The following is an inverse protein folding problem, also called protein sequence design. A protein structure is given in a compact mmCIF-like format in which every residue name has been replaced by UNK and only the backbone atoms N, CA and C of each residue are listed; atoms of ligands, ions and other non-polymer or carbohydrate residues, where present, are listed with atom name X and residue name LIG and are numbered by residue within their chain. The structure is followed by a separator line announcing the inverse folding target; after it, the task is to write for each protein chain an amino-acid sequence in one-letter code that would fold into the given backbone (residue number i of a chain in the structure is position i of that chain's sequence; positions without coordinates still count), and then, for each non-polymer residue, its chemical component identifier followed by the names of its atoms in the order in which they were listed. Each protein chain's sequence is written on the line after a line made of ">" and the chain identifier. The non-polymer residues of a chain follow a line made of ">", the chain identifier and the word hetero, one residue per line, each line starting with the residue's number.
data_IF_236764478219
#
_entry.id   IF_236764478219
#
_cell.length_a   1.000
_cell.length_b   1.000
_cell.length_c   1.000
_cell.angle_alpha   90.00
_cell.angle_beta   90.00
_cell.angle_gamma   90.00
#
_symmetry.space_group_name_H-M   'P 1'
#
loop_
_entity.id
_entity.type
_entity.pdbx_description
1 polymer ?
#
# COMPACT_ATOMS: atom_id res chain seq x y z
N UNK A 1 -61.40 46.96 -62.47
CA UNK A 1 -60.39 47.16 -62.00
C UNK A 1 -60.03 45.86 -60.88
N UNK A 2 -59.38 44.76 -61.23
CA UNK A 2 -59.01 43.35 -60.46
C UNK A 2 -57.34 43.47 -61.00
N UNK A 3 -56.76 43.81 -60.44
CA UNK A 3 -54.65 43.84 -60.32
C UNK A 3 -54.16 42.05 -60.35
N UNK A 4 -53.52 42.35 -61.44
CA UNK A 4 -52.63 41.58 -61.65
C UNK A 4 -51.41 41.07 -60.53
N UNK A 5 -51.50 39.77 -59.88
CA UNK A 5 -50.29 39.93 -58.96
C UNK A 5 -49.20 38.60 -59.58
N UNK A 6 -48.12 38.90 -60.10
CA UNK A 6 -47.26 38.09 -60.52
C UNK A 6 -46.66 37.44 -58.97
N UNK A 7 -45.84 36.14 -59.14
CA UNK A 7 -45.03 35.33 -58.63
C UNK A 7 -44.05 35.47 -58.78
N UNK A 8 -42.97 36.13 -57.86
CA UNK A 8 -41.83 35.96 -57.75
C UNK A 8 -41.36 34.48 -56.78
N UNK A 9 -40.62 33.72 -57.53
CA UNK A 9 -40.17 32.96 -56.56
C UNK A 9 -38.99 33.27 -55.52
N UNK A 10 -39.50 32.74 -54.25
CA UNK A 10 -37.93 33.37 -53.17
C UNK A 10 -36.98 32.40 -53.25
N UNK A 11 -35.86 32.65 -53.29
CA UNK A 11 -34.38 31.52 -53.35
C UNK A 11 -34.01 32.00 -51.73
N UNK A 12 -33.98 30.45 -51.34
CA UNK A 12 -33.79 30.81 -49.32
C UNK A 12 -32.47 29.82 -49.69
N UNK A 13 -31.63 30.88 -49.06
CA UNK A 13 -30.35 30.58 -49.49
C UNK A 13 -30.43 29.79 -47.62
N UNK A 14 -29.97 28.59 -47.72
CA UNK A 14 -29.80 27.81 -46.70
C UNK A 14 -28.40 28.09 -45.79
N UNK A 15 -27.61 28.57 -44.75
CA UNK A 15 -26.28 28.63 -44.89
C UNK A 15 -26.38 27.96 -43.99
N UNK A 16 -25.64 26.65 -44.06
CA UNK A 16 -25.07 25.65 -43.34
C UNK A 16 -23.73 26.23 -42.46
N UNK A 17 -24.03 26.39 -40.95
CA UNK A 17 -23.28 26.64 -39.90
C UNK A 17 -22.79 25.72 -39.41
N UNK A 18 -20.92 25.03 -40.32
CA UNK A 18 -20.21 24.27 -39.74
C UNK A 18 -20.27 24.46 -38.40
N UNK A 19 -21.12 23.82 -37.04
CA UNK A 19 -20.14 24.08 -35.52
C UNK A 19 -19.06 23.09 -35.30
N UNK A 20 -17.67 23.84 -35.86
CA UNK A 20 -16.81 22.34 -34.79
C UNK A 20 -17.49 21.78 -33.68
N UNK A 21 -17.52 20.75 -33.25
CA UNK A 21 -18.09 20.30 -31.47
C UNK A 21 -16.58 20.76 -31.46
N UNK A 22 -16.03 21.53 -30.48
CA UNK A 22 -14.80 21.71 -29.60
C UNK A 22 -15.58 20.18 -28.52
N UNK A 23 -14.35 19.46 -28.56
CA UNK A 23 -14.58 18.10 -27.72
C UNK A 23 -14.79 18.94 -26.36
N UNK A 24 -16.03 18.92 -25.48
CA UNK A 24 -16.55 19.17 -24.23
C UNK A 24 -15.16 18.67 -23.26
N UNK A 25 -14.33 19.59 -22.35
CA UNK A 25 -13.54 19.42 -22.24
C UNK A 25 -13.76 18.21 -20.82
N UNK A 26 -13.26 17.24 -20.97
CA UNK A 26 -13.56 16.17 -19.64
C UNK A 26 -12.93 16.63 -18.64
N UNK A 27 -13.90 16.32 -17.53
CA UNK A 27 -13.77 16.74 -16.20
C UNK A 27 -12.23 16.15 -15.48
N UNK A 28 -11.20 17.04 -14.94
CA UNK A 28 -9.65 16.60 -14.52
C UNK A 28 -10.28 15.48 -13.70
N UNK A 29 -9.06 14.06 -13.75
CA UNK A 29 -9.21 12.71 -13.08
C UNK A 29 -9.59 13.44 -11.53
N UNK A 30 -10.23 12.70 -10.77
CA UNK A 30 -10.33 12.40 -9.24
C UNK A 30 -9.11 11.80 -9.25
N UNK A 31 -8.41 12.84 -7.88
CA UNK A 31 -6.76 12.44 -7.47
C UNK A 31 -7.00 11.82 -5.87
N UNK A 32 -6.13 10.94 -6.13
CA UNK A 32 -5.95 10.51 -4.99
C UNK A 32 -3.81 10.48 -3.83
N UNK A 33 -3.67 10.41 -2.77
CA UNK A 33 -2.55 10.35 -2.32
C UNK A 33 -2.21 9.26 -2.60
N UNK A 34 -0.56 9.07 -2.46
CA UNK A 34 -0.10 7.41 -2.67
C UNK A 34 1.30 7.87 -1.57
N UNK A 35 1.61 6.84 -0.70
CA UNK A 35 2.86 6.80 -0.61
C UNK A 35 4.27 6.31 -1.27
N UNK A 36 5.37 6.53 -1.60
CA UNK A 36 6.24 6.66 -2.29
C UNK A 36 7.66 6.75 -2.04
N UNK A 37 8.32 5.23 -1.61
CA UNK A 37 9.46 4.57 -1.52
C UNK A 37 10.69 5.17 -2.42
N UNK A 38 11.28 5.83 -2.24
CA UNK A 38 12.86 6.09 -2.79
C UNK A 38 13.67 4.86 -2.41
N UNK A 39 14.64 4.41 -3.34
CA UNK A 39 15.89 3.85 -3.23
C UNK A 39 16.48 3.58 -1.87
N UNK A 40 16.88 5.01 -1.41
CA UNK A 40 17.56 5.74 -0.51
C UNK A 40 16.63 5.55 0.82
N UNK A 41 15.73 4.72 0.46
CA UNK A 41 14.82 5.03 1.85
C UNK A 41 14.04 5.80 2.03
N UNK A 42 13.98 7.00 1.32
CA UNK A 42 13.28 8.32 1.86
C UNK A 42 11.52 7.76 1.48
N UNK A 43 11.16 8.40 2.07
CA UNK A 43 9.16 8.27 2.10
C UNK A 43 8.27 9.27 1.73
N UNK A 44 7.97 9.99 0.52
CA UNK A 44 7.43 10.57 0.47
C UNK A 44 5.58 10.49 0.04
N UNK A 45 5.33 11.42 -0.57
CA UNK A 45 3.53 10.99 -0.90
C UNK A 45 3.75 12.17 -2.52
N UNK A 46 3.07 11.25 -2.83
CA UNK A 46 2.69 11.90 -4.47
C UNK A 46 0.75 12.00 -4.58
N UNK A 47 0.59 13.37 -5.14
CA UNK A 47 -0.53 13.32 -5.58
C UNK A 47 -1.51 12.73 -7.22
N UNK A 48 -1.67 11.44 -7.16
CA UNK A 48 -1.35 10.50 -8.22
C UNK A 48 -3.12 10.75 -9.11
N UNK A 49 -3.48 10.60 -9.93
CA UNK A 49 -4.75 10.76 -10.85
C UNK A 49 -5.21 9.07 -10.40
N UNK A 50 -6.46 8.79 -9.55
CA UNK A 50 -6.91 8.01 -9.52
C UNK A 50 -7.46 7.07 -10.47
N UNK A 51 -7.68 5.70 -9.89
CA UNK A 51 -8.07 4.59 -10.54
C UNK A 51 -9.14 5.07 -11.27
N UNK A 52 -9.99 4.77 -12.62
CA UNK A 52 -10.67 4.52 -12.58
C UNK A 52 -11.47 3.61 -11.95
N UNK A 53 -13.07 3.26 -11.94
CA UNK A 53 -13.41 2.11 -11.31
C UNK A 53 -12.77 1.30 -11.54
N UNK A 54 -12.45 0.27 -10.87
CA UNK A 54 -11.79 -0.80 -10.65
C UNK A 54 -12.58 -1.66 -11.20
N UNK A 55 -12.61 -2.75 -12.19
CA UNK A 55 -13.06 -3.99 -12.61
C UNK A 55 -12.76 -5.11 -11.26
N UNK A 56 -13.83 -5.98 -10.85
CA UNK A 56 -13.79 -6.95 -9.98
C UNK A 56 -13.03 -8.24 -11.31
N UNK A 57 -12.64 -9.15 -10.21
CA UNK A 57 -12.03 -10.47 -10.79
C UNK A 57 -13.31 -11.63 -11.13
N UNK A 58 -13.03 -12.21 -12.69
CA UNK A 58 -14.13 -12.88 -13.05
C UNK A 58 -14.31 -13.95 -11.85
N UNK A 59 -15.09 -14.54 -12.02
CA UNK A 59 -15.77 -15.28 -11.16
C UNK A 59 -15.12 -16.87 -11.17
N UNK A 60 -14.94 -17.13 -12.32
CA UNK A 60 -14.27 -18.40 -13.20
C UNK A 60 -12.94 -18.21 -12.27
N UNK A 61 -11.85 -17.30 -12.61
CA UNK A 61 -10.37 -17.20 -12.43
C UNK A 61 -10.31 -17.17 -10.77
N UNK A 62 -11.13 -16.15 -10.09
CA UNK A 62 -11.17 -16.85 -8.49
C UNK A 62 -11.86 -18.40 -8.40
N UNK A 63 -12.44 -19.24 -8.83
CA UNK A 63 -12.51 -19.98 -8.72
C UNK A 63 -11.41 -21.30 -8.63
N UNK A 64 -10.08 -21.23 -10.14
CA UNK A 64 -9.10 -22.08 -10.13
C UNK A 64 -8.08 -21.15 -9.28
N UNK A 65 -8.16 -20.10 -8.87
CA UNK A 65 -7.00 -19.84 -8.13
C UNK A 65 -6.49 -20.77 -6.98
N UNK A 66 -5.03 -21.57 -6.48
CA UNK A 66 -5.18 -22.08 -5.80
C UNK A 66 -4.76 -21.13 -4.42
N UNK A 67 -4.58 -21.62 -3.20
CA UNK A 67 -3.91 -20.97 -2.11
C UNK A 67 -3.66 -21.72 -1.49
N UNK A 68 -2.24 -21.29 -1.03
CA UNK A 68 -1.03 -22.26 -0.55
C UNK A 68 -0.47 -21.80 0.57
N UNK A 69 -0.10 -22.23 1.97
CA UNK A 69 0.49 -21.68 3.10
C UNK A 69 1.29 -22.15 2.68
N UNK A 70 2.66 -20.61 2.88
CA UNK A 70 3.85 -21.28 2.79
C UNK A 70 4.98 -20.97 3.79
N UNK A 71 4.33 -20.32 5.35
CA UNK A 71 5.00 -20.38 6.59
C UNK A 71 3.76 -20.49 7.62
N UNK A 72 3.85 -20.63 8.33
CA UNK A 72 3.22 -21.43 9.57
C UNK A 72 1.95 -22.71 9.68
N UNK A 73 1.66 -23.66 10.63
CA UNK A 73 0.62 -24.24 10.67
C UNK A 73 -0.75 -23.89 12.14
N UNK A 74 -0.47 -22.63 12.41
CA UNK A 74 -1.54 -22.17 13.14
C UNK A 74 -2.98 -22.14 12.97
N UNK A 75 -3.76 -22.59 13.77
CA UNK A 75 -5.32 -21.59 13.40
C UNK A 75 -5.64 -20.35 13.26
N UNK A 76 -5.88 -20.39 12.45
CA UNK A 76 -6.56 -18.44 11.78
C UNK A 76 -6.88 -17.92 12.68
N UNK A 77 -7.90 -18.13 13.81
CA UNK A 77 -8.81 -17.51 15.00
C UNK A 77 -7.55 -17.74 15.90
N UNK A 78 -6.40 -17.93 15.68
CA UNK A 78 -5.30 -17.81 16.65
C UNK A 78 -3.76 -17.50 16.38
N UNK A 79 -3.59 -17.15 15.05
CA UNK A 79 -2.85 -16.38 14.08
C UNK A 79 -3.21 -15.05 13.18
N UNK A 80 -1.73 -14.61 13.03
CA UNK A 80 -2.23 -13.38 11.94
C UNK A 80 -1.58 -13.84 11.10
N UNK A 81 -2.72 -13.73 10.06
CA UNK A 81 -2.86 -14.67 8.38
C UNK A 81 -2.28 -13.57 7.77
N UNK A 82 -0.96 -13.39 7.08
CA UNK A 82 -0.70 -12.76 5.82
C UNK A 82 -0.77 -12.91 4.76
N UNK A 83 -1.70 -12.42 3.57
CA UNK A 83 -1.78 -12.97 2.66
C UNK A 83 -0.62 -12.37 1.37
N UNK A 84 -0.22 -12.68 0.67
CA UNK A 84 -0.11 -12.36 -0.26
C UNK A 84 -0.36 -12.78 -1.78
N UNK A 85 -0.64 -11.67 -2.79
CA UNK A 85 -1.23 -12.19 -4.14
C UNK A 85 -0.24 -11.57 -4.79
N UNK A 86 -0.13 -12.51 -5.99
CA UNK A 86 0.95 -12.40 -7.33
C UNK A 86 0.03 -11.28 -8.49
N UNK A 87 0.82 -11.03 -9.22
CA UNK A 87 0.50 -10.37 -10.39
C UNK A 87 1.61 -10.28 -11.61
N UNK A 88 1.45 -10.67 -12.62
CA UNK A 88 2.13 -10.76 -14.14
C UNK A 88 3.60 -12.42 -13.89
N UNK A 89 2.60 -12.94 -12.63
CA UNK A 89 3.59 -14.83 -12.78
C UNK A 89 2.46 -15.37 -13.79
N UNK A 90 3.24 -16.47 -14.77
CA UNK A 90 2.85 -16.82 -15.45
C UNK A 90 2.23 -18.32 -14.76
N UNK A 91 1.80 -19.37 -15.27
CA UNK A 91 1.57 -20.71 -14.89
C UNK A 91 3.34 -21.28 -14.46
N UNK A 92 3.77 -20.95 -15.24
CA UNK A 92 5.47 -21.22 -14.95
C UNK A 92 6.38 -20.30 -14.16
N UNK A 93 6.01 -19.06 -13.77
CA UNK A 93 6.42 -18.35 -13.04
C UNK A 93 5.72 -18.58 -11.69
N UNK A 94 5.30 -19.94 -11.36
CA UNK A 94 4.99 -19.98 -9.97
C UNK A 94 5.83 -20.51 -8.55
N UNK A 95 7.15 -21.14 -9.31
CA UNK A 95 8.19 -21.34 -9.00
C UNK A 95 8.87 -19.92 -7.98
N UNK A 96 9.06 -19.15 -9.19
CA UNK A 96 9.75 -17.59 -8.53
C UNK A 96 8.57 -17.16 -8.20
N UNK A 97 7.16 -17.16 -8.07
CA UNK A 97 6.29 -16.66 -7.17
C UNK A 97 6.54 -17.07 -5.56
N UNK A 98 6.55 -18.24 -5.80
CA UNK A 98 6.76 -19.25 -4.54
C UNK A 98 8.22 -18.71 -3.49
N UNK A 99 9.11 -18.01 -3.88
CA UNK A 99 10.41 -17.73 -3.91
C UNK A 99 10.37 -16.53 -3.26
N UNK A 100 9.93 -15.32 -4.29
CA UNK A 100 9.86 -14.34 -3.94
C UNK A 100 8.62 -13.91 -2.00
N UNK A 101 7.62 -14.60 -2.40
CA UNK A 101 7.07 -15.00 -1.17
C UNK A 101 7.40 -15.13 -0.19
N UNK A 102 8.26 -16.39 -0.53
CA UNK A 102 9.47 -16.66 0.70
C UNK A 102 10.28 -15.66 1.61
N UNK A 103 11.41 -15.13 0.43
CA UNK A 103 12.52 -13.85 0.72
C UNK A 103 11.46 -12.80 1.12
N UNK A 104 10.05 -12.37 0.88
CA UNK A 104 9.61 -11.28 1.34
C UNK A 104 8.93 -11.55 2.71
N UNK A 105 8.80 -12.56 3.52
CA UNK A 105 8.40 -13.23 4.40
C UNK A 105 9.60 -13.26 5.16
N UNK A 106 10.77 -13.69 4.73
CA UNK A 106 12.53 -13.79 5.69
C UNK A 106 12.74 -12.53 6.18
N UNK A 107 12.97 -11.34 4.76
CA UNK A 107 12.67 -9.68 4.81
C UNK A 107 12.03 -9.31 5.99
N UNK A 108 10.50 -9.47 6.19
CA UNK A 108 9.92 -8.77 7.26
C UNK A 108 10.01 -9.28 8.57
N UNK A 109 10.00 -10.91 8.53
CA UNK A 109 10.21 -11.06 9.62
C UNK A 109 11.79 -11.31 10.43
N UNK A 110 12.44 -11.10 10.12
CA UNK A 110 13.93 -10.68 10.47
C UNK A 110 13.57 -9.36 11.17
N UNK A 111 12.30 -8.34 10.96
CA UNK A 111 12.41 -7.06 11.75
C UNK A 111 11.71 -7.24 12.98
N UNK A 112 11.77 -6.65 14.09
CA UNK A 112 11.16 -6.55 15.21
C UNK A 112 10.12 -5.73 15.10
N UNK A 113 8.84 -5.62 15.82
CA UNK A 113 8.73 -7.07 16.46
C UNK A 113 8.20 -8.51 15.92
N UNK A 114 8.14 -8.48 14.42
CA UNK A 114 7.83 -10.04 13.77
C UNK A 114 8.54 -11.14 13.96
N UNK A 115 10.36 -10.43 14.56
CA UNK A 115 10.87 -11.06 14.48
C UNK A 115 10.68 -12.63 15.95
N UNK A 116 10.04 -11.61 16.87
CA UNK A 116 10.07 -12.13 18.12
C UNK A 116 8.46 -13.20 18.21
N UNK A 117 7.63 -12.48 17.20
CA UNK A 117 6.42 -13.09 16.85
C UNK A 117 5.91 -14.00 15.83
N UNK A 118 7.15 -14.27 14.94
CA UNK A 118 7.35 -15.03 13.82
C UNK A 118 6.13 -16.35 14.14
N UNK A 119 5.96 -17.08 15.24
CA UNK A 119 5.90 -18.81 15.16
C UNK A 119 3.86 -18.35 15.68
N UNK A 120 3.44 -17.26 15.36
CA UNK A 120 2.34 -16.15 15.45
C UNK A 120 1.69 -15.85 14.07
N UNK A 121 2.40 -16.13 12.85
CA UNK A 121 1.81 -15.65 11.67
C UNK A 121 2.19 -16.92 11.09
N UNK A 122 0.50 -16.73 10.06
CA UNK A 122 0.43 -17.78 9.00
C UNK A 122 0.83 -17.02 7.55
N UNK A 123 1.55 -17.27 6.92
CA UNK A 123 1.41 -16.63 5.57
C UNK A 123 1.35 -17.36 4.49
N UNK A 124 -0.10 -16.74 4.20
CA UNK A 124 -0.37 -17.25 2.72
C UNK A 124 0.14 -16.80 1.36
N UNK A 125 -0.59 -17.69 0.37
CA UNK A 125 0.36 -17.68 -1.12
C UNK A 125 -1.01 -17.73 -1.90
N UNK A 126 -1.82 -16.64 -2.48
CA UNK A 126 -2.35 -16.83 -3.62
C UNK A 126 -2.42 -16.88 -5.02
N UNK A 127 -1.96 -17.96 -5.41
CA UNK A 127 -1.78 -18.03 -7.06
C UNK A 127 -2.50 -17.60 -8.21
N UNK A 128 -2.35 -15.97 -8.36
CA UNK A 128 -3.22 -15.87 -9.38
C UNK A 128 -2.69 -15.87 -10.38
N UNK A 129 -2.84 -16.52 -11.30
CA UNK A 129 -2.14 -16.91 -12.74
C UNK A 129 -2.45 -15.52 -14.38
N UNK A 130 -1.37 -15.21 -14.09
CA UNK A 130 -1.47 -14.20 -15.52
C UNK A 130 -0.96 -14.16 -16.57
N UNK A 131 -1.60 -14.05 -17.94
CA UNK A 131 -1.52 -14.36 -19.39
C UNK A 131 -0.45 -14.32 -19.88
N UNK A 132 0.45 -13.07 -19.47
CA UNK A 132 2.05 -12.80 -19.49
C UNK A 132 2.77 -12.61 -18.21
N UNK A 133 4.05 -12.46 -18.44
CA UNK A 133 4.73 -12.82 -17.54
C UNK A 133 5.58 -11.23 -17.42
N UNK A 134 5.64 -10.50 -16.00
CA UNK A 134 5.92 -9.27 -15.70
C UNK A 134 5.00 -8.41 -15.44
N UNK A 135 5.03 -7.11 -15.20
CA UNK A 135 4.16 -5.84 -14.84
C UNK A 135 4.41 -4.68 -16.28
N UNK A 136 3.17 -4.09 -16.42
CA UNK A 136 2.96 -2.73 -16.86
C UNK A 136 4.04 -1.94 -16.60
N UNK A 137 4.58 -1.24 -17.62
CA UNK A 137 5.37 -0.18 -17.99
C UNK A 137 7.11 -0.84 -17.37
N UNK A 138 7.22 -2.13 -17.17
CA UNK A 138 8.84 -2.43 -17.10
C UNK A 138 9.18 -3.29 -18.69
N UNK A 139 10.55 -2.78 -18.64
CA UNK A 139 11.24 -1.57 -18.33
C UNK A 139 11.02 -0.08 -18.46
N UNK A 140 10.01 -0.01 -19.51
CA UNK A 140 10.21 1.62 -19.87
C UNK A 140 8.34 1.47 -19.85
N UNK A 141 7.74 2.65 -19.58
CA UNK A 141 6.80 3.68 -19.57
C UNK A 141 6.08 2.84 -21.37
N UNK A 142 4.92 2.77 -21.28
CA UNK A 142 4.02 2.64 -22.77
C UNK A 142 4.77 0.98 -23.25
N UNK A 143 5.07 0.43 -22.50
CA UNK A 143 4.72 -1.51 -22.71
C UNK A 143 3.49 -2.18 -21.83
N UNK A 144 2.63 -2.80 -21.81
CA UNK A 144 0.99 -2.97 -21.47
C UNK A 144 1.30 -4.78 -21.61
N UNK A 145 1.15 -5.23 -21.07
CA UNK A 145 0.84 -6.48 -20.20
C UNK A 145 -0.22 -7.12 -19.62
N UNK A 146 -0.87 -8.26 -20.56
CA UNK A 146 -1.69 -8.77 -20.30
C UNK A 146 -1.63 -9.60 -18.86
N UNK A 147 -2.08 -8.91 -17.32
CA UNK A 147 -2.31 -9.78 -16.43
C UNK A 147 -3.03 -9.33 -15.27
N UNK A 148 -3.25 -10.25 -14.32
CA UNK A 148 -4.64 -10.93 -13.67
C UNK A 148 -5.06 -9.65 -12.99
N UNK A 149 -4.56 -8.61 -12.42
CA UNK A 149 -4.53 -7.83 -10.94
C UNK A 149 -4.13 -6.51 -11.73
N UNK A 150 -3.59 -6.16 -13.31
CA UNK A 150 -3.46 -4.90 -13.73
C UNK A 150 -1.89 -3.90 -13.09
N UNK A 151 -1.17 -5.01 -12.54
CA UNK A 151 -0.39 -4.25 -11.90
C UNK A 151 0.70 -3.34 -12.96
N UNK A 152 1.42 -1.89 -12.67
CA UNK A 152 2.46 -1.48 -13.47
C UNK A 152 2.99 -0.04 -12.24
N UNK A 153 3.91 0.27 -12.89
CA UNK A 153 4.74 1.11 -12.65
C UNK A 153 3.93 3.19 -12.53
N UNK A 154 4.11 4.06 -12.78
CA UNK A 154 3.69 5.22 -12.77
C UNK A 154 2.53 4.82 -12.08
N UNK A 155 2.34 3.86 -11.51
CA UNK A 155 0.45 3.61 -10.82
C UNK A 155 0.27 3.54 -12.37
N UNK A 156 0.27 2.25 -12.70
CA UNK A 156 -0.39 1.44 -14.06
C UNK A 156 -0.75 2.99 -15.11
N UNK A 157 0.89 3.63 -15.15
CA UNK A 157 0.70 4.86 -16.29
C UNK A 157 0.29 6.08 -15.73
N UNK A 158 -0.74 6.11 -15.05
CA UNK A 158 -1.26 7.65 -14.59
C UNK A 158 -0.40 8.37 -13.77
N UNK A 159 0.39 7.91 -13.00
CA UNK A 159 1.16 9.02 -12.69
C UNK A 159 2.29 9.54 -13.71
N UNK A 160 3.06 10.75 -13.44
CA UNK A 160 3.50 11.30 -14.90
C UNK A 160 4.73 11.20 -14.65
N UNK A 161 5.42 11.15 -13.54
CA UNK A 161 6.51 11.57 -12.41
C UNK A 161 7.28 10.28 -12.41
N UNK A 162 6.53 9.54 -11.74
CA UNK A 162 7.02 8.65 -10.59
C UNK A 162 7.30 7.81 -10.83
N UNK A 163 7.86 7.31 -11.74
CA UNK A 163 8.87 5.34 -11.70
C UNK A 163 8.39 4.50 -11.46
N UNK A 164 8.78 4.58 -9.90
CA UNK A 164 8.97 3.60 -9.05
C UNK A 164 7.32 3.17 -8.65
N UNK A 165 6.77 3.77 -8.40
CA UNK A 165 4.74 4.18 -8.07
C UNK A 165 4.63 2.55 -8.62
N UNK A 166 4.73 1.72 -7.56
CA UNK A 166 4.19 0.40 -8.23
C UNK A 166 2.39 0.10 -7.88
N UNK A 167 1.95 0.68 -8.87
CA UNK A 167 0.21 0.21 -8.14
C UNK A 167 -0.73 -0.84 -9.15
N UNK A 168 -1.91 -1.48 -8.49
CA UNK A 168 -2.31 -2.74 -8.47
C UNK A 168 -4.03 -2.51 -8.47
N UNK A 169 -4.80 -3.07 -9.31
CA UNK A 169 -5.93 -3.10 -9.22
C UNK A 169 -6.40 -3.81 -7.56
N UNK A 170 -6.40 -2.75 -7.04
CA UNK A 170 -6.91 -3.34 -5.17
C UNK A 170 -8.37 -4.31 -5.17
N UNK A 171 -9.19 -4.00 -6.03
CA UNK A 171 -10.38 -4.49 -5.91
C UNK A 171 -9.99 -6.43 -6.00
N UNK A 172 -8.98 -6.81 -7.09
CA UNK A 172 -9.07 -7.94 -7.63
C UNK A 172 -7.96 -8.53 -6.45
N UNK A 173 -7.44 -7.49 -6.24
CA UNK A 173 -6.18 -8.30 -5.17
C UNK A 173 -6.86 -8.70 -3.99
N UNK A 174 -7.59 -7.78 -3.31
CA UNK A 174 -8.57 -8.14 -2.27
C UNK A 174 -9.23 -9.05 -2.51
N UNK A 175 -10.11 -9.32 -3.68
CA UNK A 175 -11.17 -10.93 -3.77
C UNK A 175 -10.30 -11.35 -3.75
N UNK A 176 -8.92 -12.10 -4.80
CA UNK A 176 -7.90 -12.82 -4.99
C UNK A 176 -7.63 -13.28 -3.15
N UNK A 177 -7.75 -11.98 -2.70
CA UNK A 177 -6.78 -12.82 -1.16
C UNK A 177 -7.90 -13.32 0.05
N UNK A 178 -9.05 -12.79 -0.59
CA UNK A 178 -10.35 -13.30 0.17
C UNK A 178 -10.55 -14.56 0.31
N UNK A 179 -9.86 -15.20 -0.60
CA UNK A 179 -9.83 -17.05 -1.18
C UNK A 179 -8.92 -17.40 0.09
N UNK A 180 -8.15 -16.75 1.15
CA UNK A 180 -7.23 -16.98 1.92
C UNK A 180 -7.84 -17.54 3.28
N UNK A 181 -7.81 -18.21 4.25
CA UNK A 181 -8.15 -17.72 5.56
C UNK A 181 -8.08 -16.28 6.74
N UNK A 182 -8.87 -15.99 6.47
CA UNK A 182 -8.66 -14.49 7.70
C UNK A 182 -7.88 -13.83 7.20
N UNK A 183 -8.03 -13.74 5.75
CA UNK A 183 -6.76 -12.18 5.37
C UNK A 183 -6.70 -10.91 6.04
N UNK A 184 -5.85 -10.76 7.29
CA UNK A 184 -5.90 -9.77 8.35
C UNK A 184 -4.90 -8.57 7.66
N UNK A 185 -3.96 -8.95 6.65
CA UNK A 185 -3.10 -8.44 5.58
C UNK A 185 -3.14 -8.57 4.45
N UNK A 186 -3.05 -7.91 3.24
CA UNK A 186 -2.59 -8.05 1.68
C UNK A 186 -2.02 -7.42 1.41
N UNK A 187 -0.37 -8.34 0.38
CA UNK A 187 0.63 -7.63 0.48
C UNK A 187 0.43 -8.28 -1.07
N UNK A 188 0.62 -6.99 -2.33
CA UNK A 188 0.60 -7.65 -3.58
C UNK A 188 2.26 -7.13 -4.45
N UNK A 189 2.22 -8.46 -4.87
CA UNK A 189 4.01 -9.00 -5.15
C UNK A 189 3.84 -8.96 -6.79
N UNK A 190 4.19 -7.79 -7.68
CA UNK A 190 4.60 -8.04 -8.64
C UNK A 190 5.90 -8.51 -9.39
N UNK A 191 5.41 -9.81 -10.16
CA UNK A 191 6.77 -10.15 -11.03
C UNK A 191 7.95 -8.83 -11.84
N UNK A 192 8.98 -8.49 -11.30
CA UNK A 192 9.76 -7.57 -11.48
C UNK A 192 10.75 -7.38 -10.69
N UNK A 193 12.47 -7.68 -10.88
CA UNK A 193 13.29 -6.88 -10.27
C UNK A 193 13.31 -5.22 -10.33
N UNK A 194 12.83 -4.80 -10.91
CA UNK A 194 12.78 -2.87 -11.02
C UNK A 194 12.16 -2.97 -9.99
N UNK A 195 12.98 -1.89 -9.12
CA UNK A 195 12.44 -1.70 -7.84
C UNK A 195 11.04 -0.39 -7.67
N UNK A 196 10.28 -0.87 -6.84
CA UNK A 196 9.03 -0.14 -6.96
C UNK A 196 8.35 -0.60 -5.64
N UNK A 197 7.23 -0.07 -5.46
CA UNK A 197 5.68 -0.13 -4.70
C UNK A 197 5.35 0.54 -4.13
N UNK A 198 4.25 0.78 -3.47
CA UNK A 198 3.18 1.46 -3.28
C UNK A 198 2.64 1.16 -1.84
N UNK A 199 2.25 2.36 -1.02
CA UNK A 199 1.03 2.16 0.16
C UNK A 199 -0.16 2.73 -0.40
N UNK A 200 -0.96 2.28 0.90
CA UNK A 200 -2.08 2.38 0.54
C UNK A 200 -2.98 1.35 0.81
N UNK A 201 -4.29 1.18 0.33
CA UNK A 201 -5.59 0.07 0.81
C UNK A 201 -4.99 -1.70 0.37
N UNK A 202 -3.98 -1.51 -0.15
CA UNK A 202 -3.01 -2.73 -0.81
C UNK A 202 -1.47 -2.47 -0.79
N UNK A 203 -0.76 -2.52 0.04
CA UNK A 203 0.19 -2.84 -0.07
C UNK A 203 0.99 -3.50 -1.18
N UNK A 204 1.79 -2.63 -2.02
CA UNK A 204 2.49 -3.59 -3.25
C UNK A 204 4.22 -3.54 -3.43
N UNK A 205 4.34 -4.36 -3.41
CA UNK A 205 6.46 -4.49 -4.05
C UNK A 205 6.58 -5.05 -5.26
N UNK A 206 7.53 -4.72 -5.73
CA UNK A 206 8.41 -5.78 -6.71
C UNK A 206 8.94 -7.06 -5.67
N UNK A 207 8.55 -8.21 -6.52
CA UNK A 207 8.56 -9.12 -6.29
C UNK A 207 10.33 -9.38 -6.00
N UNK A 208 10.74 -9.72 -6.96
CA UNK A 208 12.67 -10.14 -7.27
C UNK A 208 13.50 -9.27 -7.16
N UNK A 209 12.80 -8.18 -5.89
CA UNK A 209 13.56 -6.81 -5.59
C UNK A 209 13.89 -6.89 -3.59
N UNK A 210 14.94 -7.00 -3.65
CA UNK A 210 15.41 -7.22 -2.23
C UNK A 210 15.37 -6.28 -1.56
N UNK A 211 14.60 -5.19 -1.83
CA UNK A 211 14.80 -3.66 -1.43
C UNK A 211 13.41 -3.34 -0.80
N UNK A 212 12.58 -3.80 -2.08
CA UNK A 212 10.81 -3.53 -1.49
C UNK A 212 10.21 -4.22 -0.46
N UNK A 213 11.15 -4.94 0.26
CA UNK A 213 10.22 -6.18 1.42
C UNK A 213 10.27 -4.72 2.93
N UNK A 214 11.29 -3.80 2.53
CA UNK A 214 11.11 -2.69 3.56
C UNK A 214 9.90 -2.13 3.48
N UNK A 215 9.16 -1.87 2.44
CA UNK A 215 7.86 -1.33 1.95
C UNK A 215 6.97 -1.70 2.52
N UNK A 216 6.75 -3.08 2.61
CA UNK A 216 5.79 -3.64 3.11
C UNK A 216 5.68 -3.76 4.83
N UNK A 217 7.31 -3.29 5.56
CA UNK A 217 7.07 -3.51 7.19
C UNK A 217 6.38 -2.41 7.20
N UNK A 218 6.80 -1.05 6.53
CA UNK A 218 6.75 0.39 6.87
C UNK A 218 4.81 0.06 6.73
N UNK A 219 4.75 -0.45 5.83
CA UNK A 219 2.87 -0.25 5.48
C UNK A 219 2.14 -1.12 6.53
N UNK A 220 2.67 -2.10 6.83
CA UNK A 220 2.47 -3.24 8.04
C UNK A 220 2.21 -2.08 9.52
N UNK A 221 3.26 -1.07 9.32
CA UNK A 221 2.72 -0.67 10.46
C UNK A 221 1.67 0.49 10.63
N UNK A 222 1.24 0.76 9.26
CA UNK A 222 0.04 1.46 9.30
C UNK A 222 -1.69 0.52 9.92
N UNK A 223 -1.20 -0.75 8.59
CA UNK A 223 -2.45 -1.32 8.86
C UNK A 223 -2.83 -2.73 10.16
N UNK A 224 -1.36 -2.96 10.43
CA UNK A 224 -1.32 -3.28 11.63
C UNK A 224 -1.41 -2.65 13.23
N UNK A 225 -0.76 -2.11 13.42
CA UNK A 225 -0.20 -1.06 14.55
C UNK A 225 -0.94 0.41 14.68
N UNK A 226 -1.77 1.04 13.71
CA UNK A 226 -2.55 1.98 13.59
C UNK A 226 -1.61 3.07 13.55
N UNK A 227 -0.06 3.42 13.27
CA UNK A 227 1.02 4.16 13.26
C UNK A 227 0.22 5.47 12.14
N UNK A 228 1.03 6.53 12.38
CA UNK A 228 1.19 7.34 11.37
C UNK A 228 2.44 7.76 11.16
N UNK A 229 2.64 7.87 9.66
CA UNK A 229 3.80 8.80 9.26
C UNK A 229 4.72 9.54 10.14
N UNK A 230 5.73 9.52 10.15
CA UNK A 230 6.71 10.20 10.84
C UNK A 230 7.38 11.02 10.15
N UNK A 231 7.45 11.29 8.96
CA UNK A 231 7.93 12.38 7.75
C UNK A 231 7.07 13.59 7.74
N UNK A 232 8.06 14.94 8.00
CA UNK A 232 7.93 16.09 8.19
C UNK A 232 6.95 17.23 7.06
N UNK A 233 6.96 16.32 5.91
CA UNK A 233 6.63 17.28 4.54
C UNK A 233 5.33 16.51 3.79
N UNK A 234 4.35 17.20 2.67
CA UNK A 234 5.43 18.32 2.38
C UNK A 234 4.33 20.01 2.63
N UNK A 235 3.80 19.57 4.32
CA UNK A 235 2.77 20.62 5.03
C UNK A 235 3.91 21.58 5.28
N UNK A 236 3.28 23.15 5.84
CA UNK A 236 3.92 23.50 6.77
C UNK A 236 3.74 23.59 8.33
N UNK A 237 2.49 23.80 8.81
CA UNK A 237 2.30 24.02 10.02
C UNK A 237 1.04 22.94 10.33
N UNK A 238 0.47 22.04 11.36
CA UNK A 238 -0.23 21.50 11.62
C UNK A 238 -1.70 22.18 12.39
N UNK A 239 -2.44 22.38 12.52
CA UNK A 239 -3.51 23.41 13.54
C UNK A 239 -5.21 22.40 13.36
N UNK A 240 -4.57 21.43 13.26
CA UNK A 240 -5.83 20.46 13.62
C UNK A 240 -5.89 20.07 15.20
N UNK A 241 -7.10 19.24 15.36
CA UNK A 241 -6.93 18.25 16.77
C UNK A 241 -5.81 17.50 16.96
N UNK A 242 -5.65 16.85 18.32
CA UNK A 242 -4.50 15.67 18.56
C UNK A 242 -5.02 14.59 17.58
N UNK A 243 -3.63 13.97 17.19
CA UNK A 243 -3.83 12.69 16.00
C UNK A 243 -4.58 11.57 17.12
N UNK A 244 -4.66 10.36 16.48
CA UNK A 244 -5.04 9.34 17.23
C UNK A 244 -4.49 8.47 17.38
N UNK A 245 -3.09 8.28 16.31
CA UNK A 245 -1.90 7.70 16.31
C UNK A 245 -0.64 7.48 17.14
N UNK A 246 -0.30 6.62 17.63
CA UNK A 246 0.08 6.76 19.39
C UNK A 246 1.53 7.63 18.89
N UNK A 247 1.96 7.47 17.86
CA UNK A 247 3.51 8.19 17.42
C UNK A 247 3.85 9.12 17.17
N UNK A 248 2.33 9.89 17.13
CA UNK A 248 2.49 11.57 16.95
C UNK A 248 1.61 12.18 17.86
N UNK A 249 2.22 13.71 18.01
CA UNK A 249 1.17 14.19 18.83
C UNK A 249 1.25 15.56 18.87
N UNK A 250 0.29 17.08 19.34
CA UNK A 250 0.39 17.99 18.86
C UNK A 250 0.97 18.81 20.17
N UNK A 251 1.52 17.62 21.09
CA UNK A 251 1.47 17.87 22.77
C UNK A 251 3.77 17.96 22.62
N UNK A 252 3.90 19.32 22.51
CA UNK A 252 5.68 19.25 22.50
C UNK A 252 5.82 18.96 23.91
N UNK A 253 5.52 18.73 24.84
CA UNK A 253 5.53 17.57 26.06
C UNK A 253 6.21 15.81 25.73
N UNK A 254 5.43 15.04 24.72
CA UNK A 254 5.56 14.29 24.11
C UNK A 254 4.93 13.21 25.50
N UNK A 255 3.62 14.02 25.92
CA UNK A 255 2.79 13.40 26.82
C UNK A 255 2.26 11.61 26.40
N UNK A 256 1.99 11.84 24.93
CA UNK A 256 2.17 10.03 24.59
C UNK A 256 2.55 8.94 24.95
N UNK A 257 3.78 9.38 25.12
CA UNK A 257 5.00 8.67 25.38
C UNK A 257 5.83 9.07 26.78
N UNK A 258 5.38 9.53 27.45
CA UNK A 258 5.70 10.15 28.78
C UNK A 258 6.79 9.19 29.56
N UNK A 259 6.35 8.31 29.62
CA UNK A 259 7.11 6.31 30.33
C UNK A 259 8.44 6.34 29.55
N UNK A 260 8.50 6.38 28.11
CA UNK A 260 9.60 6.46 27.41
C UNK A 260 10.55 7.85 27.60
N UNK A 261 10.37 8.89 27.76
CA UNK A 261 10.99 9.79 27.65
C UNK A 261 12.57 9.68 28.22
N UNK A 262 13.67 9.68 27.59
CA UNK A 262 14.92 10.20 27.75
C UNK A 262 15.56 8.81 27.43
N UNK A 263 14.69 7.91 27.26
CA UNK A 263 15.18 5.98 26.87
C UNK A 263 15.75 5.88 25.47
N UNK A 264 16.64 5.26 25.45
CA UNK A 264 17.22 4.73 24.17
C UNK A 264 16.11 4.08 23.41
N UNK A 265 16.02 4.06 21.65
CA UNK A 265 14.90 3.23 21.22
C UNK A 265 15.41 2.37 20.23
N UNK A 266 15.18 1.06 19.48
CA UNK A 266 15.63 0.75 18.65
C UNK A 266 15.87 1.26 17.27
N UNK A 267 15.45 2.53 17.19
CA UNK A 267 15.76 2.84 16.03
C UNK A 267 17.27 3.63 15.97
N UNK A 268 17.81 3.73 16.82
CA UNK A 268 19.29 4.19 17.57
C UNK A 268 18.99 5.79 18.33
N UNK A 269 18.04 6.17 18.51
CA UNK A 269 17.76 7.53 18.83
C UNK A 269 17.37 7.46 20.35
N UNK A 270 17.09 8.35 20.77
CA UNK A 270 16.50 8.81 22.50
C UNK A 270 15.05 8.97 22.42
N UNK A 271 14.08 8.88 22.91
CA UNK A 271 12.64 9.01 22.72
C UNK A 271 12.49 10.63 23.58
N UNK A 272 12.00 11.80 22.83
CA UNK A 272 11.84 13.07 22.67
C UNK A 272 10.54 13.44 21.85
N UNK A 273 9.99 14.35 22.35
CA UNK A 273 9.40 15.20 21.34
C UNK A 273 10.03 15.76 20.12
N UNK A 274 10.32 14.70 19.19
CA UNK A 274 11.10 15.82 18.00
C UNK A 274 10.22 16.51 17.08
N UNK A 275 10.42 17.76 16.62
CA UNK A 275 8.95 18.80 16.01
C UNK A 275 9.05 18.08 14.67
N UNK A 276 8.36 17.72 14.10
CA UNK A 276 7.84 17.50 12.31
C UNK A 276 7.48 16.15 12.24
N UNK A 277 5.96 15.83 12.23
CA UNK A 277 5.18 14.29 11.79
C UNK A 277 4.08 14.28 10.98
N UNK A 278 3.77 13.14 10.42
CA UNK A 278 2.70 13.36 9.67
C UNK A 278 2.73 14.41 8.92
N UNK A 279 3.20 14.68 7.82
CA UNK A 279 3.26 15.58 6.41
C UNK A 279 3.44 17.22 6.95
N UNK A 280 3.49 17.34 8.09
CA UNK A 280 3.93 18.66 8.92
C UNK A 280 5.38 18.82 9.26
N UNK A 281 6.04 20.16 9.13
CA UNK A 281 7.30 20.71 9.61
C UNK A 281 7.05 21.01 11.05
N UNK A 282 6.10 21.76 11.07
CA UNK A 282 5.75 22.23 12.45
C UNK A 282 3.81 21.87 13.09
N UNK A 283 4.78 21.91 14.85
CA UNK A 283 2.83 21.87 15.41
C UNK A 283 2.78 20.47 15.76
N UNK A 284 3.38 18.84 14.82
CA UNK A 284 3.08 17.97 15.50
C UNK A 284 4.95 17.58 15.74
N UNK A 285 4.90 16.31 16.52
CA UNK A 285 6.11 15.69 17.69
C UNK A 285 5.70 14.02 17.15
N UNK A 286 7.14 13.89 16.88
CA UNK A 286 7.47 12.64 16.42
C UNK A 286 8.24 12.12 17.33
N UNK A 287 7.82 10.72 18.38
CA UNK A 287 9.15 10.15 19.16
C UNK A 287 10.90 10.20 19.35
N UNK A 288 10.97 9.86 17.64
CA UNK A 288 12.56 9.84 18.05
C UNK A 288 13.35 10.67 16.55
N UNK A 289 14.26 10.97 16.65
CA UNK A 289 14.72 11.43 14.76
C UNK A 289 14.56 10.64 13.87
N UNK A 290 14.03 9.36 13.92
CA UNK A 290 13.99 8.87 12.84
C UNK A 290 13.33 7.26 12.80
N UNK A 291 12.46 6.93 12.54
CA UNK A 291 12.47 5.31 12.24
C UNK A 291 11.80 4.62 10.89
N UNK A 292 10.82 3.37 10.98
CA UNK A 292 10.67 2.70 9.60
C UNK A 292 9.43 3.64 9.40
N UNK A 293 8.57 4.17 9.85
CA UNK A 293 7.72 5.14 9.41
C UNK A 293 8.09 6.37 9.06
N UNK A 294 9.77 6.66 9.66
CA UNK A 294 10.21 8.39 8.29
C UNK A 294 10.96 7.85 7.19
N UNK A 295 11.20 6.62 7.49
CA UNK A 295 12.68 6.09 6.28
C UNK A 295 12.74 4.83 6.35
N UNK A 296 12.85 4.31 5.49
CA UNK A 296 13.19 2.59 5.04
C UNK A 296 14.43 1.96 5.69
N UNK A 297 14.35 0.78 6.02
CA UNK A 297 15.68 0.28 6.34
C UNK A 297 16.16 0.50 7.79
N UNK A 298 15.31 1.02 8.67
CA UNK A 298 15.34 1.67 10.37
C UNK A 298 14.13 0.91 10.71
N UNK A 299 14.47 0.54 12.40
CA UNK A 299 13.65 -0.45 13.10
C UNK A 299 12.56 0.60 13.66
N UNK A 300 11.35 -0.11 13.88
CA UNK A 300 10.20 0.94 14.49
C UNK A 300 10.78 1.30 15.78
N UNK A 301 10.93 2.54 16.15
CA UNK A 301 10.73 2.75 17.38
C UNK A 301 9.93 2.62 18.62
N UNK A 302 10.40 2.77 20.06
CA UNK A 302 9.91 1.60 20.90
C UNK A 302 8.26 2.07 21.30
N UNK A 303 7.73 3.20 20.59
CA UNK A 303 6.08 3.67 20.52
C UNK A 303 5.32 3.13 19.51
N UNK A 304 6.25 2.54 18.62
CA UNK A 304 5.90 1.80 16.99
C UNK A 304 5.95 0.64 17.75
N UNK A 305 6.96 0.02 18.01
CA UNK A 305 7.03 -1.27 18.60
C UNK A 305 5.71 -1.81 19.16
N UNK A 306 5.78 -1.79 20.22
CA UNK A 306 4.39 -1.82 21.40
C UNK A 306 2.80 -1.41 21.09
N UNK A 307 3.09 -0.43 20.31
CA UNK A 307 2.07 -0.30 19.15
C UNK A 307 1.48 -1.38 18.59
N UNK A 308 2.19 -1.97 17.64
CA UNK A 308 2.16 -3.31 16.73
C UNK A 308 2.15 -4.21 17.79
N UNK A 309 2.72 -4.29 19.01
CA UNK A 309 2.87 -5.95 19.74
C UNK A 309 1.19 -5.85 20.26
N UNK A 310 1.05 -4.43 20.86
CA UNK A 310 -1.07 -4.37 20.98
C UNK A 310 -1.34 -4.86 20.29
N UNK A 311 -1.06 -4.52 19.14
CA UNK A 311 -2.23 -4.69 17.69
C UNK A 311 -2.04 -6.80 17.64
N UNK A 312 -1.06 -7.24 18.27
CA UNK A 312 -0.69 -8.67 17.96
C UNK A 312 -1.28 -9.54 18.63
N UNK A 313 -1.23 -8.54 20.11
CA UNK A 313 -2.29 -9.38 21.42
C UNK A 313 -3.56 -9.17 21.34
N UNK A 314 -4.13 -8.16 20.52
CA UNK A 314 -5.48 -8.01 20.33
C UNK A 314 -6.24 -9.20 19.18
N UNK A 315 -5.63 -9.22 18.16
CA UNK A 315 -5.76 -9.91 16.74
C UNK A 315 -5.31 -11.90 17.46
N UNK A 316 -4.29 -12.14 18.52
CA UNK A 316 -4.22 -13.13 18.88
C UNK A 316 -4.22 -13.95 20.50
N UNK A 317 -5.18 -14.63 20.45
CA UNK A 317 -5.95 -15.01 22.14
C UNK A 317 -4.77 -15.11 22.94
N UNK A 318 -4.24 -16.46 21.86
CA UNK A 318 -2.78 -17.10 23.17
C UNK A 318 -2.01 -16.23 23.97
N UNK A 319 -1.46 -15.15 23.13
CA UNK A 319 -0.86 -13.88 23.19
C UNK A 319 -1.21 -13.54 24.55
N UNK A 320 -2.09 -13.53 25.16
CA UNK A 320 -2.82 -13.35 26.06
C UNK A 320 -2.93 -14.48 27.33
N UNK A 321 -2.80 -15.52 27.07
CA UNK A 321 -2.92 -16.53 28.46
C UNK A 321 -1.61 -16.64 29.04
N UNK A 322 -2.06 -16.68 30.74
CA UNK A 322 -0.63 -16.80 31.25
C UNK A 322 0.49 -18.00 30.50
N UNK A 323 1.70 -17.96 30.63
CA UNK A 323 2.40 -19.07 30.24
C UNK A 323 2.08 -20.38 31.86
N UNK A 324 1.74 -21.13 30.99
CA UNK A 324 1.64 -22.60 31.66
C UNK A 324 3.02 -22.71 32.72
N UNK A 325 2.80 -22.56 33.93
CA UNK A 325 4.23 -23.24 34.88
C UNK A 325 4.56 -24.10 34.41
N UNK A 326 5.66 -24.37 34.31
CA UNK A 326 6.19 -25.78 34.21
C UNK A 326 6.23 -26.56 34.94
N UNK A 327 5.70 -28.19 34.27
CA UNK A 327 5.44 -29.15 35.30
C UNK A 327 6.37 -29.52 36.46
N UNK A 328 5.64 -29.32 37.56
CA UNK A 328 6.93 -29.50 38.94
C UNK A 328 7.45 -30.71 38.75
N UNK A 329 9.14 -30.84 39.28
CA UNK A 329 10.00 -32.01 39.08
C UNK A 329 9.59 -33.14 39.69
#
# INVERSE_FOLDING_TARGET
>A
MHRSRLLLPALTVTALALFAQVPAGGAAPAMEWREVFGEDGSITQVRTPKAPAEESAGFRALATAEVTKVFGDRDSSDAFDLVFVGDGYTADDLATYTANVQSKWDELSAVEPFTTYKAYFNVWQVNVVSNESGVDHDPTRGIAKDTALDMGFWCQGRDATTERLLCVNETKAKEYAALAPQADQVIALGNTAKYGGAGGSVATAAGSNASAGQIAIHELGHSIGGLADEYDYPYATYTGTEPREFNVTKDPTGAKWGEYLGQPSPDGGVIAPVEGARYYKNGLYRPTANSIMRTLGKQFNSIGRDAMVKAFKAKIPSLNEPVAAPPAP
#
